data_IF_249190483879
#
_entry.id   IF_249190483879
#
_cell.length_a   1.000
_cell.length_b   1.000
_cell.length_c   1.000
_cell.angle_alpha   90.00
_cell.angle_beta   90.00
_cell.angle_gamma   90.00
#
_symmetry.space_group_name_H-M   'P 1'
#
loop_
_entity.id
_entity.type
_entity.pdbx_description
1 polymer ?
#
# COMPACT_ATOMS: atom_id res chain seq x y z
N UNK A 1 -1.63 36.25 37.80
CA UNK A 1 -2.92 36.29 37.03
C UNK A 1 -2.87 35.72 35.53
N UNK A 2 -2.69 34.82 35.11
CA UNK A 2 -3.82 34.37 34.24
C UNK A 2 -4.02 35.88 33.28
N UNK A 3 -3.88 35.64 31.77
CA UNK A 3 -4.66 34.93 30.82
C UNK A 3 -3.96 34.30 29.83
N UNK A 4 -4.22 33.23 29.14
CA UNK A 4 -4.99 32.92 27.69
C UNK A 4 -3.98 33.20 26.43
N UNK A 5 -3.30 32.17 26.06
CA UNK A 5 -2.94 32.17 24.31
C UNK A 5 -4.55 32.00 23.35
N UNK A 6 -4.44 32.05 22.12
CA UNK A 6 -5.47 31.49 21.48
C UNK A 6 -4.92 30.80 20.55
N UNK A 7 -4.90 29.26 20.47
CA UNK A 7 -4.61 28.49 19.20
C UNK A 7 -5.54 29.10 17.89
N UNK A 8 -4.59 28.94 16.58
CA UNK A 8 -4.99 28.69 15.46
C UNK A 8 -3.88 28.61 14.40
N UNK A 9 -3.79 27.33 13.92
CA UNK A 9 -3.85 27.31 12.38
C UNK A 9 -4.18 25.92 11.95
N UNK A 10 -5.29 25.73 11.78
CA UNK A 10 -6.42 24.44 11.28
C UNK A 10 -5.88 24.81 9.32
N UNK A 11 -5.69 23.67 8.79
CA UNK A 11 -5.44 23.64 6.80
C UNK A 11 -4.59 23.91 6.88
N UNK A 12 -3.96 22.88 6.04
CA UNK A 12 -3.34 22.27 4.65
C UNK A 12 -4.15 20.71 4.70
N UNK A 13 -5.41 21.11 4.14
CA UNK A 13 -5.87 20.74 2.69
C UNK A 13 -5.80 19.45 2.11
N UNK A 14 -7.19 18.55 2.85
CA UNK A 14 -7.23 17.74 1.71
C UNK A 14 -7.75 17.78 0.27
N UNK A 15 -6.38 17.21 -0.03
CA UNK A 15 -6.35 17.38 -1.86
C UNK A 15 -5.08 16.27 -2.39
N UNK A 16 -5.74 14.99 -1.95
CA UNK A 16 -5.64 13.77 -2.19
C UNK A 16 -6.96 12.61 -2.63
N UNK A 17 -7.88 13.31 -2.29
CA UNK A 17 -9.01 12.87 -3.13
C UNK A 17 -10.02 13.30 -4.24
N UNK A 18 -9.40 13.84 -4.69
CA UNK A 18 -9.92 13.96 -6.26
C UNK A 18 -9.18 13.70 -7.77
N UNK A 19 -8.58 12.61 -7.76
CA UNK A 19 -7.93 12.22 -9.10
C UNK A 19 -8.69 10.68 -8.71
N UNK A 20 -9.75 9.98 -8.69
CA UNK A 20 -10.06 8.95 -9.06
C UNK A 20 -11.83 8.61 -9.11
N UNK A 21 -12.26 10.15 -9.77
CA UNK A 21 -13.92 10.07 -10.16
C UNK A 21 -13.98 10.67 -11.41
N UNK A 22 -13.03 9.92 -11.98
CA UNK A 22 -13.37 9.72 -13.74
C UNK A 22 -14.25 8.57 -14.16
N UNK A 23 -15.46 8.72 -14.47
CA UNK A 23 -16.04 7.45 -14.84
C UNK A 23 -15.41 6.71 -15.76
N UNK A 24 -15.65 4.93 -15.57
CA UNK A 24 -15.15 4.18 -15.77
C UNK A 24 -16.30 2.97 -16.64
N UNK A 25 -17.65 4.21 -16.65
CA UNK A 25 -18.51 3.62 -16.75
C UNK A 25 -18.50 3.44 -18.36
N UNK A 26 -18.80 2.11 -18.63
CA UNK A 26 -19.29 0.88 -20.28
C UNK A 26 -18.18 1.29 -20.85
N UNK A 27 -16.71 1.45 -20.93
CA UNK A 27 -15.37 1.65 -21.90
C UNK A 27 -15.46 0.11 -22.65
N UNK A 28 -15.37 -0.27 -23.64
CA UNK A 28 -15.03 -1.86 -24.17
C UNK A 28 -13.55 -1.90 -23.74
N UNK A 29 -13.16 -2.99 -22.78
CA UNK A 29 -12.28 -3.54 -22.08
C UNK A 29 -11.84 -2.79 -21.12
N UNK A 30 -12.84 -2.07 -20.00
CA UNK A 30 -12.82 -1.74 -18.97
C UNK A 30 -13.08 -2.84 -18.47
N UNK A 31 -12.00 -3.27 -17.22
CA UNK A 31 -12.16 -4.58 -16.26
C UNK A 31 -12.77 -4.05 -15.38
N UNK A 32 -13.32 -2.83 -14.80
CA UNK A 32 -14.43 -2.22 -13.55
C UNK A 32 -15.37 -1.62 -14.61
N UNK A 33 -16.57 -2.56 -14.06
CA UNK A 33 -17.98 -2.31 -14.95
C UNK A 33 -18.88 -1.28 -14.01
N UNK A 34 -17.72 -0.69 -13.15
CA UNK A 34 -18.93 0.65 -11.93
C UNK A 34 -19.54 -0.04 -10.95
N UNK A 35 -19.45 -1.46 -10.81
CA UNK A 35 -19.49 -2.20 -9.06
C UNK A 35 -18.24 -3.04 -9.15
N UNK A 36 -17.77 -3.65 -9.86
CA UNK A 36 -16.99 -4.18 -9.46
C UNK A 36 -15.86 -4.57 -10.53
N UNK A 37 -14.45 -5.03 -10.13
CA UNK A 37 -13.22 -5.31 -10.76
C UNK A 37 -13.61 -6.96 -11.35
N UNK A 38 -13.31 -7.46 -12.89
CA UNK A 38 -12.69 -8.39 -13.15
C UNK A 38 -11.63 -8.95 -13.84
N UNK A 39 -11.20 -9.58 -13.02
CA UNK A 39 -10.00 -10.40 -13.10
C UNK A 39 -9.53 -11.06 -14.50
N UNK A 40 -8.53 -10.83 -15.02
CA UNK A 40 -8.03 -11.57 -16.24
C UNK A 40 -8.57 -13.04 -16.48
N UNK A 41 -7.71 -13.69 -15.39
CA UNK A 41 -8.15 -15.33 -14.90
C UNK A 41 -9.01 -15.18 -14.00
N UNK A 42 -10.38 -15.72 -14.46
CA UNK A 42 -11.50 -16.35 -13.90
C UNK A 42 -10.74 -16.40 -12.26
N UNK A 43 -11.87 -15.85 -10.71
CA UNK A 43 -11.12 -16.34 -9.91
C UNK A 43 -12.39 -17.40 -9.48
N UNK A 44 -12.60 -18.51 -8.21
CA UNK A 44 -13.18 -19.09 -7.94
C UNK A 44 -14.04 -18.24 -6.80
N UNK A 45 -14.77 -17.24 -6.34
CA UNK A 45 -16.04 -16.91 -5.81
C UNK A 45 -15.83 -17.26 -4.66
N UNK A 46 -15.23 -17.12 -3.26
CA UNK A 46 -15.17 -18.06 -2.06
C UNK A 46 -16.07 -17.32 -1.44
N UNK A 47 -17.14 -18.29 -0.62
CA UNK A 47 -18.12 -17.91 -0.14
C UNK A 47 -17.86 -18.11 1.46
N UNK A 48 -19.26 -17.84 2.22
CA UNK A 48 -18.81 -18.53 4.04
C UNK A 48 -18.76 -19.35 4.11
N UNK A 49 -19.24 -20.69 3.58
CA UNK A 49 -19.09 -22.31 3.40
C UNK A 49 -17.73 -22.76 3.57
N UNK A 50 -16.83 -21.85 2.34
CA UNK A 50 -15.35 -22.25 2.30
C UNK A 50 -14.78 -21.57 3.31
N UNK A 51 -14.93 -20.26 3.66
CA UNK A 51 -14.35 -19.49 5.14
C UNK A 51 -14.64 -20.66 6.38
N UNK A 52 -15.82 -20.94 6.62
CA UNK A 52 -16.57 -21.87 7.80
C UNK A 52 -15.56 -23.26 7.63
N UNK A 53 -15.48 -23.86 6.41
CA UNK A 53 -14.64 -24.97 6.23
C UNK A 53 -13.10 -24.65 6.68
N UNK A 54 -12.02 -23.91 5.56
CA UNK A 54 -11.07 -23.27 6.03
C UNK A 54 -10.77 -22.95 7.76
N UNK A 55 -11.57 -22.05 8.67
CA UNK A 55 -11.39 -21.80 9.61
C UNK A 55 -11.29 -23.10 10.87
N UNK A 56 -11.92 -24.52 10.08
CA UNK A 56 -12.19 -25.49 10.91
C UNK A 56 -11.38 -26.54 10.65
N UNK A 57 -10.71 -26.51 9.58
CA UNK A 57 -9.56 -27.50 8.85
C UNK A 57 -8.48 -26.82 8.80
N UNK A 58 -8.18 -25.30 8.91
CA UNK A 58 -6.76 -25.15 9.36
C UNK A 58 -5.98 -25.58 10.05
N UNK A 59 -4.69 -26.06 8.93
CA UNK A 59 -3.45 -26.43 10.42
C UNK A 59 -2.77 -25.31 10.90
N UNK A 60 -2.36 -24.29 12.01
CA UNK A 60 -2.34 -23.04 12.22
C UNK A 60 -0.52 -24.10 12.14
N UNK A 61 0.48 -23.45 11.86
CA UNK A 61 1.81 -23.84 11.83
C UNK A 61 2.41 -22.81 13.22
N UNK A 62 3.79 -22.74 13.98
CA UNK A 62 3.87 -22.01 15.03
C UNK A 62 4.31 -20.41 14.58
N UNK A 63 3.77 -19.80 14.88
CA UNK A 63 4.26 -18.30 14.76
C UNK A 63 5.41 -18.01 15.78
N UNK A 64 6.73 -17.65 14.86
CA UNK A 64 8.07 -17.22 15.58
C UNK A 64 7.59 -15.90 16.70
N UNK A 65 7.99 -15.85 17.93
CA UNK A 65 8.30 -14.70 18.74
C UNK A 65 8.83 -14.03 18.19
N UNK A 66 9.86 -13.83 17.30
CA UNK A 66 11.03 -13.11 16.67
C UNK A 66 11.30 -13.80 15.40
N UNK A 67 11.66 -12.99 14.09
CA UNK A 67 12.58 -13.18 12.93
C UNK A 67 13.48 -12.30 12.86
N UNK A 68 14.78 -12.19 13.21
CA UNK A 68 15.99 -11.77 12.51
C UNK A 68 15.72 -11.29 11.36
N UNK A 69 16.13 -10.03 11.12
CA UNK A 69 16.19 -9.52 9.63
C UNK A 69 17.57 -8.88 9.59
N UNK A 70 18.04 -9.46 8.80
CA UNK A 70 19.80 -8.88 8.36
C UNK A 70 19.53 -7.39 7.81
N UNK A 71 20.07 -6.45 8.97
CA UNK A 71 20.21 -4.93 8.54
C UNK A 71 20.69 -4.70 7.17
N UNK A 72 20.14 -4.04 5.80
CA UNK A 72 21.15 -3.93 4.51
C UNK A 72 21.58 -2.26 4.57
N UNK A 73 22.76 -2.20 3.93
CA UNK A 73 23.17 -0.67 4.03
C UNK A 73 21.90 0.12 3.29
N UNK A 74 21.99 1.23 3.75
CA UNK A 74 20.67 2.21 3.01
C UNK A 74 21.08 2.32 1.79
N UNK A 75 20.12 2.30 0.71
CA UNK A 75 19.93 2.77 -0.43
C UNK A 75 20.79 3.98 -1.10
N UNK A 76 21.72 3.93 -2.06
CA UNK A 76 22.16 5.39 -2.41
C UNK A 76 21.23 6.51 -2.76
N UNK A 77 21.24 7.72 -1.97
CA UNK A 77 20.46 8.74 -2.30
C UNK A 77 20.02 8.80 -3.72
N UNK A 78 20.19 8.55 -4.65
CA UNK A 78 19.43 8.68 -5.85
C UNK A 78 20.32 7.29 -7.16
N UNK A 79 20.02 7.23 -7.99
CA UNK A 79 20.57 6.32 -9.19
C UNK A 79 20.90 7.59 -10.43
N UNK A 80 21.40 7.14 -11.51
CA UNK A 80 21.84 7.95 -12.03
C UNK A 80 20.84 7.81 -13.32
N UNK A 81 20.90 8.44 -14.42
CA UNK A 81 19.65 8.44 -15.66
C UNK A 81 19.93 6.53 -16.19
N UNK A 82 19.21 6.23 -16.83
CA UNK A 82 18.89 4.84 -17.10
C UNK A 82 18.95 4.04 -16.32
N UNK A 83 19.29 4.38 -14.95
CA UNK A 83 19.37 3.22 -13.71
C UNK A 83 17.83 3.45 -13.32
N UNK A 84 17.56 1.97 -13.08
CA UNK A 84 16.61 1.25 -11.97
C UNK A 84 17.16 0.93 -10.67
N UNK A 85 16.70 1.46 -9.12
CA UNK A 85 17.24 0.13 -8.21
C UNK A 85 15.34 0.19 -7.65
N UNK A 86 15.46 -1.39 -6.88
CA UNK A 86 14.23 -1.54 -6.12
C UNK A 86 14.62 -1.62 -4.85
N UNK A 87 14.09 -1.40 -3.93
CA UNK A 87 14.59 -1.54 -2.43
C UNK A 87 13.45 -1.71 -1.66
N UNK A 88 13.51 -2.81 -1.05
CA UNK A 88 11.92 -3.59 -0.15
C UNK A 88 12.60 -2.61 0.99
N UNK A 89 11.36 -1.62 1.91
CA UNK A 89 11.77 -0.87 3.24
C UNK A 89 11.26 -1.97 4.46
N UNK A 90 10.28 -2.33 4.01
CA UNK A 90 9.57 -3.11 4.65
C UNK A 90 7.68 -3.37 4.35
N UNK A 91 6.96 -4.18 5.02
CA UNK A 91 6.18 -4.82 4.32
C UNK A 91 5.35 -4.57 3.30
N UNK A 92 4.49 -3.90 2.42
CA UNK A 92 4.00 -3.25 1.23
C UNK A 92 4.79 -2.19 0.82
N UNK A 93 5.72 -1.52 1.42
CA UNK A 93 6.81 -0.60 1.04
C UNK A 93 7.94 -0.88 0.25
N UNK A 94 7.81 -0.32 -0.71
CA UNK A 94 9.33 -0.22 -1.64
C UNK A 94 9.39 1.43 -2.25
N UNK A 95 10.69 1.37 -2.13
CA UNK A 95 11.33 2.61 -2.39
C UNK A 95 11.61 2.00 -4.18
N UNK A 96 11.51 2.92 -4.70
CA UNK A 96 11.85 2.78 -6.51
C UNK A 96 12.47 3.99 -7.03
N UNK A 97 14.07 3.51 -7.12
CA UNK A 97 14.63 4.76 -7.93
C UNK A 97 14.96 4.61 -9.10
N UNK A 98 14.92 5.48 -10.02
CA UNK A 98 14.52 5.21 -11.79
C UNK A 98 15.05 7.36 -11.63
N UNK A 99 15.66 7.13 -12.51
CA UNK A 99 16.28 8.28 -13.34
C UNK A 99 16.30 9.12 -12.51
N UNK A 100 16.75 9.23 -11.20
CA UNK A 100 17.28 10.40 -10.24
C UNK A 100 16.27 10.66 -9.85
N UNK A 101 15.11 10.05 -9.73
CA UNK A 101 13.78 9.97 -9.14
C UNK A 101 13.89 8.69 -7.79
N UNK A 102 13.11 9.81 -6.78
CA UNK A 102 12.86 8.27 -5.85
C UNK A 102 11.01 8.45 -5.36
N UNK A 103 10.43 7.20 -5.59
CA UNK A 103 9.16 6.73 -5.44
C UNK A 103 9.29 6.03 -3.91
N UNK A 104 7.96 5.79 -3.72
CA UNK A 104 7.75 4.96 -2.31
C UNK A 104 6.07 4.61 -2.45
N UNK A 105 6.37 3.38 -2.66
CA UNK A 105 5.05 2.72 -2.87
C UNK A 105 3.81 2.49 -1.31
N UNK A 106 2.85 2.47 -1.53
CA UNK A 106 2.22 2.94 0.34
C UNK A 106 3.41 2.72 1.16
N UNK A 107 3.17 4.17 1.54
CA UNK A 107 4.45 4.34 2.49
C UNK A 107 3.74 3.90 4.20
N UNK A 108 4.14 3.09 4.62
CA UNK A 108 3.87 2.60 5.70
C UNK A 108 5.25 3.11 7.34
N UNK A 109 5.07 3.71 8.19
CA UNK A 109 6.04 4.13 8.97
C UNK A 109 4.93 4.23 9.95
N UNK A 110 5.48 3.37 11.37
CA UNK A 110 4.82 3.50 12.63
C UNK A 110 6.32 3.07 13.69
N UNK A 111 6.58 3.54 14.65
CA UNK A 111 6.80 3.64 15.87
C UNK A 111 6.00 1.35 16.12
N UNK A 112 7.07 0.42 16.33
CA UNK A 112 7.27 -1.00 16.58
C UNK A 112 7.26 -0.85 18.16
#
# INVERSE_FOLDING_TARGET
>A
MLTHAPARLLAAVAASAALATAASEDLPGARFDGERFHNEDPIEEIGLGDLIYWRATREPGPWPEWVEIERRPPPPERVGPGALRVTWVNHVTVLLQIDGRNILTDPIWSER
#
